data_IF_825659129894
#
_entry.id   IF_825659129894
#
_cell.length_a   1.000
_cell.length_b   1.000
_cell.length_c   1.000
_cell.angle_alpha   90.00
_cell.angle_beta   90.00
_cell.angle_gamma   90.00
#
_symmetry.space_group_name_H-M   'P 1'
#
loop_
_entity.id
_entity.type
_entity.pdbx_description
1 polymer ?
#
# COMPACT_ATOMS: atom_id res chain seq x y z
N UNK A 1 -15.52 34.50 -20.91
CA UNK A 1 -15.42 32.87 -21.12
C UNK A 1 -15.20 32.58 -19.38
N UNK A 2 -15.99 31.17 -19.46
CA UNK A 2 -16.14 30.49 -18.34
C UNK A 2 -15.26 29.86 -18.35
N UNK A 3 -13.93 29.89 -17.74
CA UNK A 3 -13.14 28.58 -17.90
C UNK A 3 -13.52 27.13 -17.41
N UNK A 4 -13.07 26.29 -18.14
CA UNK A 4 -13.27 25.27 -18.36
C UNK A 4 -12.58 23.90 -16.98
N UNK A 5 -12.89 25.25 -15.90
CA UNK A 5 -12.28 24.58 -14.66
C UNK A 5 -12.75 23.61 -14.12
N UNK A 6 -13.84 23.08 -14.25
CA UNK A 6 -14.66 22.08 -14.09
C UNK A 6 -14.96 20.63 -14.51
N UNK A 7 -13.46 20.74 -15.30
CA UNK A 7 -13.70 19.19 -15.98
C UNK A 7 -12.36 18.59 -15.83
N UNK A 8 -11.68 19.42 -14.67
CA UNK A 8 -10.40 18.93 -14.60
C UNK A 8 -10.39 19.24 -12.91
N UNK A 9 -10.34 18.39 -12.01
CA UNK A 9 -10.92 18.68 -10.46
C UNK A 9 -9.99 17.31 -9.87
N UNK A 10 -9.52 17.74 -8.35
CA UNK A 10 -9.04 16.79 -7.28
C UNK A 10 -9.72 16.78 -6.01
N UNK A 11 -10.63 15.59 -5.88
CA UNK A 11 -11.92 15.52 -4.72
C UNK A 11 -11.07 14.64 -4.05
N UNK A 12 -11.62 15.19 -2.92
CA UNK A 12 -11.52 14.37 -1.35
C UNK A 12 -12.46 13.33 -1.37
N UNK A 13 -12.71 11.76 -0.51
CA UNK A 13 -13.49 11.47 -0.80
C UNK A 13 -14.83 11.59 -0.19
N UNK A 14 -15.07 12.54 0.30
CA UNK A 14 -16.62 13.19 0.28
C UNK A 14 -16.85 14.14 -0.88
N UNK A 15 -16.11 14.11 -2.31
CA UNK A 15 -16.51 14.77 -3.24
C UNK A 15 -16.36 16.29 -3.39
N UNK A 16 -15.37 17.03 -1.82
CA UNK A 16 -14.92 18.23 -2.37
C UNK A 16 -13.92 18.71 -2.76
N UNK A 17 -14.08 20.01 -3.44
CA UNK A 17 -13.77 20.28 -4.63
C UNK A 17 -12.11 20.83 -3.24
N UNK A 18 -10.32 19.87 -3.87
CA UNK A 18 -9.55 20.22 -3.14
C UNK A 18 -8.39 21.31 -4.17
N UNK A 19 -7.46 21.70 -3.57
CA UNK A 19 -6.74 22.34 -4.03
C UNK A 19 -7.27 23.55 -5.09
N UNK A 20 -8.06 24.59 -4.54
CA UNK A 20 -8.67 25.07 -5.15
C UNK A 20 -7.64 26.62 -5.79
N UNK A 21 -7.96 27.08 -6.38
CA UNK A 21 -6.99 28.45 -6.94
C UNK A 21 -5.83 27.87 -7.97
N UNK A 22 -5.53 26.40 -7.90
CA UNK A 22 -4.51 25.97 -9.05
C UNK A 22 -5.00 25.94 -10.60
N UNK A 23 -4.01 26.70 -11.42
CA UNK A 23 -4.73 26.43 -12.50
C UNK A 23 -4.01 25.07 -14.10
N UNK A 24 -4.77 23.72 -14.05
CA UNK A 24 -4.42 23.24 -14.48
C UNK A 24 -4.18 23.21 -15.78
N UNK A 25 -2.78 22.86 -16.37
CA UNK A 25 -2.54 23.10 -17.59
C UNK A 25 -2.50 21.74 -18.37
N UNK A 26 -2.18 20.70 -17.92
CA UNK A 26 -2.84 19.54 -18.50
C UNK A 26 -2.03 18.16 -17.66
N UNK A 27 -3.28 17.10 -17.58
CA UNK A 27 -3.57 16.00 -16.90
C UNK A 27 -3.09 14.94 -18.48
N UNK A 28 -2.20 14.11 -17.67
CA UNK A 28 -1.70 12.88 -18.17
C UNK A 28 -1.98 11.64 -17.58
N UNK A 29 -3.10 10.45 -18.30
CA UNK A 29 -3.49 9.58 -17.91
C UNK A 29 -3.01 8.45 -18.35
N UNK A 30 -1.67 7.46 -17.56
CA UNK A 30 -0.90 6.56 -17.98
C UNK A 30 -1.82 5.33 -17.63
N UNK A 31 -1.79 4.26 -18.19
CA UNK A 31 -1.91 2.97 -18.26
C UNK A 31 -0.94 1.64 -19.24
N UNK A 32 -0.56 0.97 -18.21
CA UNK A 32 0.42 0.24 -18.72
C UNK A 32 0.25 -1.39 -18.16
N UNK A 33 0.80 -2.13 -19.08
CA UNK A 33 0.51 -3.51 -18.77
C UNK A 33 1.73 -3.90 -19.07
N UNK A 34 2.52 -4.92 -17.86
CA UNK A 34 3.63 -5.60 -18.09
C UNK A 34 3.11 -7.00 -18.48
N UNK A 35 4.13 -7.24 -19.84
CA UNK A 35 3.52 -8.67 -20.66
C UNK A 35 4.99 -9.55 -19.67
N UNK A 36 4.77 -10.54 -19.61
CA UNK A 36 5.96 -11.91 -19.27
C UNK A 36 6.16 -12.39 -20.55
N UNK A 37 7.61 -12.60 -20.21
CA UNK A 37 7.83 -13.32 -22.08
C UNK A 37 9.03 -14.33 -21.14
N UNK A 38 8.78 -15.68 -21.69
CA UNK A 38 9.70 -16.37 -21.67
C UNK A 38 10.33 -16.71 -22.66
N UNK A 39 11.76 -16.67 -22.59
CA UNK A 39 12.71 -17.34 -24.09
C UNK A 39 12.49 -18.66 -23.88
N UNK A 40 12.03 -19.41 -25.18
CA UNK A 40 12.73 -20.77 -26.06
C UNK A 40 13.72 -21.23 -26.13
N UNK A 41 14.29 -22.21 -25.97
CA UNK A 41 15.12 -22.69 -26.28
C UNK A 41 15.72 -22.62 -27.90
N UNK A 42 14.51 -22.66 -28.78
CA UNK A 42 14.75 -22.32 -30.08
C UNK A 42 15.03 -20.96 -30.54
N UNK A 43 15.36 -19.71 -29.76
CA UNK A 43 15.29 -18.48 -29.50
C UNK A 43 14.19 -17.34 -29.80
N UNK A 44 13.02 -17.78 -29.82
CA UNK A 44 11.71 -17.72 -29.96
C UNK A 44 11.55 -17.06 -28.29
N UNK A 45 10.56 -15.82 -28.29
CA UNK A 45 10.04 -15.53 -27.10
C UNK A 45 8.41 -15.87 -27.19
N UNK A 46 7.77 -16.68 -26.15
CA UNK A 46 6.67 -16.62 -25.72
C UNK A 46 6.16 -16.02 -24.62
N UNK A 47 4.66 -15.23 -25.18
CA UNK A 47 3.97 -14.28 -24.32
C UNK A 47 3.09 -14.78 -23.76
N UNK A 48 3.10 -15.11 -22.39
CA UNK A 48 1.81 -16.14 -21.85
C UNK A 48 1.16 -15.19 -21.00
N UNK A 49 1.58 -14.43 -20.38
CA UNK A 49 0.71 -13.81 -19.18
C UNK A 49 0.90 -12.07 -19.07
N UNK A 50 -0.11 -11.19 -19.04
CA UNK A 50 -0.08 -9.93 -18.91
C UNK A 50 -0.89 -9.34 -17.74
N UNK A 51 0.38 -8.60 -17.21
CA UNK A 51 -0.36 -7.61 -15.56
C UNK A 51 -0.60 -6.50 -15.69
N UNK A 52 -1.54 -5.89 -15.75
CA UNK A 52 -1.92 -4.24 -15.53
C UNK A 52 -1.69 -4.00 -14.50
N UNK A 53 -1.01 -3.00 -14.84
CA UNK A 53 -0.33 -2.03 -13.30
C UNK A 53 -1.58 -0.95 -13.09
N UNK A 54 -1.38 -0.35 -11.71
CA UNK A 54 -2.24 0.56 -11.20
C UNK A 54 -2.37 1.95 -12.08
N UNK A 55 -2.99 2.77 -12.39
CA UNK A 55 -3.23 3.69 -13.49
C UNK A 55 -2.52 5.08 -12.59
N UNK A 56 -1.77 5.56 -13.32
CA UNK A 56 -1.05 6.41 -12.87
C UNK A 56 -1.38 8.25 -13.43
N UNK A 57 -1.49 8.87 -12.85
CA UNK A 57 -2.35 10.65 -13.48
C UNK A 57 -1.06 11.48 -13.12
N UNK A 58 -0.62 12.12 -14.01
CA UNK A 58 -0.08 13.38 -13.80
C UNK A 58 -0.65 14.19 -14.19
N UNK A 59 -0.69 15.56 -13.33
CA UNK A 59 -1.19 16.39 -13.37
C UNK A 59 -0.25 17.92 -13.08
N UNK A 60 -0.16 18.62 -14.65
CA UNK A 60 1.25 19.71 -14.68
C UNK A 60 -0.07 21.14 -14.10
N UNK A 61 -0.08 21.66 -13.12
CA UNK A 61 -0.46 22.99 -12.66
C UNK A 61 0.51 24.30 -12.32
N UNK A 62 -0.40 25.22 -12.26
CA UNK A 62 0.66 26.32 -12.21
C UNK A 62 -0.34 26.85 -11.07
N UNK A 63 0.73 27.42 -9.84
CA UNK A 63 -0.01 27.96 -8.45
C UNK A 63 0.46 29.30 -8.28
N UNK A 64 -0.74 30.42 -8.40
CA UNK A 64 -0.31 31.53 -8.02
C UNK A 64 0.60 32.12 -6.92
N UNK A 65 1.24 33.03 -7.11
CA UNK A 65 2.59 33.11 -6.09
C UNK A 65 1.70 34.30 -4.69
N UNK A 66 0.93 34.88 -5.13
CA UNK A 66 0.20 35.38 -4.10
C UNK A 66 -0.83 34.07 -3.33
N UNK A 67 -0.74 33.33 -3.52
CA UNK A 67 -1.57 31.87 -2.68
C UNK A 67 -0.40 30.99 -2.29
N UNK A 68 0.77 30.88 -2.77
CA UNK A 68 1.56 29.94 -3.55
C UNK A 68 2.00 29.18 -1.28
N UNK A 69 1.82 30.44 -0.60
CA UNK A 69 1.90 29.51 1.05
C UNK A 69 0.54 28.44 1.32
N UNK A 70 -0.28 29.12 0.83
CA UNK A 70 -1.08 28.36 1.33
C UNK A 70 -1.46 26.93 0.86
N UNK A 71 -1.66 27.06 -0.58
CA UNK A 71 -1.74 26.35 -1.84
C UNK A 71 -0.82 24.86 -1.69
N UNK A 72 1.06 25.52 -1.25
CA UNK A 72 1.70 24.85 -1.43
C UNK A 72 1.70 24.08 -0.07
N UNK A 73 1.32 24.45 0.85
CA UNK A 73 0.81 23.84 2.48
C UNK A 73 0.01 22.73 2.60
N UNK A 74 -0.86 23.19 1.78
CA UNK A 74 -1.97 22.10 1.41
C UNK A 74 -1.84 20.97 1.04
N UNK A 75 -0.97 21.48 -0.38
CA UNK A 75 -0.88 19.93 -1.30
C UNK A 75 0.38 19.29 -0.19
N UNK A 76 1.34 19.83 0.26
CA UNK A 76 2.22 19.21 1.61
C UNK A 76 1.72 17.86 2.43
N UNK A 77 0.17 18.69 2.96
CA UNK A 77 -0.52 18.12 4.14
C UNK A 77 -0.96 16.69 3.78
N UNK A 78 -1.68 16.92 1.93
CA UNK A 78 -2.42 16.02 1.58
C UNK A 78 -1.49 14.85 1.16
N UNK A 79 0.23 15.38 1.19
CA UNK A 79 1.02 14.35 0.43
C UNK A 79 1.27 13.56 1.58
N UNK A 80 1.63 13.95 2.61
CA UNK A 80 1.99 13.45 3.87
C UNK A 80 0.82 12.60 4.74
N UNK A 81 -0.50 12.32 4.10
CA UNK A 81 -1.68 11.97 5.00
C UNK A 81 -1.64 10.86 3.93
N UNK A 82 -2.94 10.17 4.30
CA UNK A 82 -3.00 8.85 3.76
C UNK A 82 -4.41 9.18 3.39
N UNK A 83 -4.89 10.30 2.87
CA UNK A 83 -6.30 10.71 2.23
C UNK A 83 -5.96 9.47 0.54
N UNK A 84 -7.23 9.15 0.26
CA UNK A 84 -7.50 8.92 -0.89
C UNK A 84 -8.06 10.07 -1.79
N UNK A 85 -7.96 10.23 -2.91
CA UNK A 85 -8.50 11.64 -3.92
C UNK A 85 -8.95 11.21 -5.22
N UNK A 86 -10.03 11.29 -5.35
CA UNK A 86 -11.00 11.06 -6.64
C UNK A 86 -10.50 12.22 -7.66
N UNK A 87 -10.27 11.98 -9.07
CA UNK A 87 -9.37 12.89 -9.97
C UNK A 87 -10.86 12.43 -10.91
N UNK A 88 -11.21 13.66 -11.15
CA UNK A 88 -12.02 14.12 -12.49
C UNK A 88 -10.91 14.45 -13.72
N UNK A 89 -10.91 13.72 -14.68
CA UNK A 89 -10.24 14.23 -15.92
C UNK A 89 -11.72 14.08 -17.50
N UNK A 90 -11.74 14.93 -18.54
CA UNK A 90 -12.10 14.46 -19.47
C UNK A 90 -12.80 12.77 -20.05
N UNK A 91 -11.54 12.16 -19.70
CA UNK A 91 -11.83 10.64 -20.27
C UNK A 91 -12.44 10.09 -19.02
N UNK A 92 -12.47 10.46 -17.81
CA UNK A 92 -13.33 10.10 -16.85
C UNK A 92 -12.96 10.26 -15.41
N UNK A 93 -13.51 9.42 -14.11
CA UNK A 93 -13.64 9.83 -12.61
C UNK A 93 -12.69 8.71 -12.39
N UNK A 94 -11.48 8.54 -11.64
CA UNK A 94 -10.51 8.03 -10.97
C UNK A 94 -10.70 8.21 -9.74
N UNK A 95 -11.49 6.99 -8.94
CA UNK A 95 -11.21 7.37 -7.80
C UNK A 95 -10.16 6.89 -6.93
N UNK A 96 -9.68 6.40 -5.16
CA UNK A 96 -8.93 5.74 -4.63
C UNK A 96 -7.32 5.98 -5.13
N UNK A 97 -7.25 7.51 -5.66
CA UNK A 97 -6.31 7.90 -5.97
C UNK A 97 -4.79 8.33 -5.03
N UNK A 98 -3.66 7.69 -5.02
CA UNK A 98 -2.70 8.18 -3.60
C UNK A 98 -2.18 9.17 -4.54
N UNK A 99 -1.31 10.08 -3.78
CA UNK A 99 -0.63 11.31 -4.28
C UNK A 99 0.86 10.23 -4.01
N UNK A 100 1.76 9.83 -4.80
CA UNK A 100 2.79 9.95 -4.88
C UNK A 100 3.98 10.40 -4.54
N UNK A 101 4.03 11.72 -5.66
CA UNK A 101 5.12 12.87 -5.77
C UNK A 101 4.58 14.18 -5.95
N UNK A 102 5.40 15.16 -5.49
CA UNK A 102 4.80 16.66 -5.68
C UNK A 102 6.22 17.45 -5.90
N UNK A 103 6.59 17.14 -7.47
CA UNK A 103 7.88 17.92 -7.60
C UNK A 103 7.17 19.19 -8.42
N UNK A 104 7.73 20.41 -7.55
CA UNK A 104 7.83 21.76 -8.47
C UNK A 104 8.98 22.26 -8.61
N UNK A 105 9.25 23.47 -9.02
CA UNK A 105 10.12 23.96 -9.76
C UNK A 105 10.30 25.70 -9.47
N UNK A 106 10.96 26.15 -9.01
CA UNK A 106 11.14 27.08 -8.89
C UNK A 106 12.05 28.29 -8.98
N UNK A 107 11.67 29.17 -10.13
CA UNK A 107 12.62 29.86 -11.30
C UNK A 107 12.77 31.44 -10.60
N UNK A 108 13.47 32.27 -11.04
CA UNK A 108 13.29 33.54 -10.34
C UNK A 108 12.61 34.64 -11.29
N UNK A 109 12.72 33.66 -12.72
CA UNK A 109 12.13 34.77 -14.01
C UNK A 109 10.75 34.49 -14.01
N UNK A 110 9.63 33.60 -13.40
CA UNK A 110 8.61 33.16 -13.06
C UNK A 110 7.86 33.98 -11.79
N UNK A 111 7.92 35.45 -12.02
CA UNK A 111 7.61 36.38 -10.78
C UNK A 111 6.28 36.01 -10.59
N UNK A 112 5.08 35.26 -11.11
CA UNK A 112 3.58 35.20 -11.35
C UNK A 112 2.95 34.15 -10.92
N UNK A 113 3.65 33.09 -10.91
CA UNK A 113 3.49 31.17 -11.14
C UNK A 113 4.31 30.70 -11.11
N UNK A 114 4.00 29.73 -10.11
CA UNK A 114 4.85 28.76 -9.54
C UNK A 114 4.62 27.15 -10.21
N UNK A 115 5.02 26.70 -11.11
CA UNK A 115 4.75 25.28 -12.16
C UNK A 115 4.91 24.21 -10.68
N UNK A 116 3.92 23.20 -10.89
CA UNK A 116 3.95 22.42 -10.19
C UNK A 116 3.65 20.89 -10.49
N UNK A 117 4.18 19.50 -10.11
CA UNK A 117 3.19 18.40 -10.77
C UNK A 117 2.76 17.82 -9.72
N UNK A 118 1.77 17.02 -10.03
CA UNK A 118 1.33 16.46 -8.91
C UNK A 118 0.91 14.74 -9.67
N UNK A 119 1.62 14.13 -8.65
CA UNK A 119 1.66 12.48 -9.55
C UNK A 119 0.79 11.82 -8.36
N UNK A 120 -0.14 11.19 -9.03
CA UNK A 120 -1.14 10.20 -8.59
C UNK A 120 -1.36 8.74 -8.93
N UNK A 121 -1.19 7.90 -7.79
CA UNK A 121 -1.41 6.40 -8.40
C UNK A 121 -2.40 5.86 -7.66
N UNK A 122 -2.97 5.32 -8.52
CA UNK A 122 -4.54 4.07 -8.39
C UNK A 122 -3.86 2.85 -7.13
N UNK A 123 -4.58 3.06 -5.69
CA UNK A 123 -4.46 2.19 -4.63
C UNK A 123 -5.59 1.26 -4.48
N UNK A 124 -4.73 0.09 -4.73
CA UNK A 124 -6.45 -1.20 -4.84
C UNK A 124 -5.93 -1.22 -3.36
N UNK A 125 -7.22 -1.38 -3.03
CA UNK A 125 -7.91 -1.30 -1.56
C UNK A 125 -8.64 -3.10 -1.81
N UNK A 126 -7.61 -3.60 -1.06
CA UNK A 126 -8.26 -5.31 -0.80
C UNK A 126 -8.91 -5.36 0.46
N UNK A 127 -10.43 -5.40 0.52
CA UNK A 127 -11.05 -5.60 1.80
C UNK A 127 -11.00 -6.76 2.24
N UNK A 128 -10.38 -7.82 2.77
CA UNK A 128 -10.37 -9.14 3.35
C UNK A 128 -11.80 -8.94 4.36
N UNK A 129 -12.55 -9.72 3.60
CA UNK A 129 -13.94 -10.29 3.78
C UNK A 129 -13.30 -11.68 4.93
N UNK A 130 -13.64 -11.53 6.21
CA UNK A 130 -13.15 -12.96 6.71
C UNK A 130 -14.92 -13.60 6.88
N UNK A 131 -14.97 -14.68 5.98
CA UNK A 131 -15.95 -15.51 5.76
C UNK A 131 -15.54 -16.64 7.72
N UNK A 132 -16.92 -16.59 8.16
CA UNK A 132 -16.47 -17.86 9.18
C UNK A 132 -16.72 -19.06 8.52
N UNK A 133 -15.97 -20.15 8.21
CA UNK A 133 -15.97 -21.46 7.70
C UNK A 133 -17.42 -21.89 8.25
N UNK A 134 -18.19 -22.31 8.09
CA UNK A 134 -18.98 -23.49 9.00
C UNK A 134 -18.91 -24.36 9.26
N UNK A 135 -19.00 -25.12 10.60
CA UNK A 135 -18.22 -26.01 10.84
C UNK A 135 -18.11 -27.29 10.61
N UNK A 136 -17.31 -27.91 9.89
CA UNK A 136 -16.99 -28.96 9.05
C UNK A 136 -18.20 -30.09 10.08
N UNK A 137 -18.84 -30.69 8.73
CA UNK A 137 -19.94 -31.59 9.73
C UNK A 137 -19.04 -32.81 8.83
N UNK A 138 -17.89 -33.29 10.03
CA UNK A 138 -17.62 -34.59 10.83
C UNK A 138 -18.85 -35.97 10.64
N UNK A 139 -17.97 -36.63 10.14
CA UNK A 139 -19.22 -37.91 9.22
C UNK A 139 -19.15 -38.97 11.24
N UNK A 140 -18.03 -38.69 12.10
CA UNK A 140 -18.01 -39.63 12.73
C UNK A 140 -17.54 -38.87 13.64
N UNK A 141 -18.06 -39.18 14.89
CA UNK A 141 -17.55 -38.07 16.07
C UNK A 141 -16.18 -38.75 16.58
N UNK A 142 -15.20 -39.80 16.48
CA UNK A 142 -14.27 -40.48 16.64
C UNK A 142 -13.04 -39.32 15.86
N UNK A 143 -13.12 -38.66 14.85
CA UNK A 143 -12.51 -37.72 13.90
C UNK A 143 -12.85 -36.22 14.40
N UNK A 144 -13.22 -35.96 15.52
CA UNK A 144 -13.66 -34.93 16.00
C UNK A 144 -12.30 -34.41 17.35
N UNK A 145 -12.10 -35.87 17.31
CA UNK A 145 -11.21 -35.74 18.60
C UNK A 145 -9.64 -34.91 18.27
N UNK A 146 -9.23 -33.95 18.56
CA UNK A 146 -7.81 -33.20 18.52
C UNK A 146 -7.55 -34.41 19.06
N UNK A 147 -6.49 -35.12 17.44
CA UNK A 147 -5.40 -35.93 18.20
C UNK A 147 -4.38 -35.39 19.70
N UNK A 148 -4.52 -35.63 20.44
CA UNK A 148 -3.66 -35.58 21.63
C UNK A 148 -2.42 -36.22 21.74
N UNK A 149 -1.58 -35.36 20.24
CA UNK A 149 -0.40 -35.60 20.00
C UNK A 149 0.69 -35.83 21.32
N UNK A 150 0.68 -36.50 22.28
CA UNK A 150 1.96 -36.90 23.58
C UNK A 150 1.73 -36.03 24.25
N UNK A 151 1.50 -35.46 25.78
CA UNK A 151 2.22 -34.37 26.45
C UNK A 151 2.96 -35.39 26.69
N UNK A 152 4.28 -35.31 26.02
CA UNK A 152 6.15 -35.43 26.16
C UNK A 152 6.01 -35.40 27.96
N UNK A 153 5.87 -35.83 28.65
CA UNK A 153 5.95 -36.10 30.33
C UNK A 153 7.86 -35.59 30.25
N UNK A 154 7.93 -35.20 30.65
CA UNK A 154 9.67 -34.65 31.26
C UNK A 154 10.13 -36.05 31.44
N UNK A 155 10.76 -36.62 30.94
CA UNK A 155 11.72 -37.93 31.43
C UNK A 155 12.29 -37.23 32.48
N UNK A 156 12.45 -37.54 33.83
CA UNK A 156 13.19 -37.04 34.93
C UNK A 156 14.74 -37.46 34.50
N UNK A 157 15.64 -37.13 33.75
CA UNK A 157 16.73 -37.48 33.93
C UNK A 157 17.68 -37.15 35.23
N UNK A 158 17.73 -37.65 36.41
CA UNK A 158 18.68 -37.99 37.30
C UNK A 158 19.63 -38.26 36.79
N UNK A 159 21.09 -37.52 36.71
CA UNK A 159 22.17 -37.60 35.85
C UNK A 159 22.68 -38.26 37.44
N UNK A 160 23.32 -39.63 36.93
CA UNK A 160 24.30 -40.81 37.57
C UNK A 160 25.28 -39.74 38.90
N UNK A 161 25.12 -38.52 38.31
CA UNK A 161 26.62 -37.43 39.29
C UNK A 161 25.71 -37.16 40.87
N UNK A 162 24.35 -37.40 40.97
CA UNK A 162 23.79 -37.38 42.44
C UNK A 162 23.55 -38.14 43.01
N UNK A 163 23.98 -39.71 42.86
CA UNK A 163 23.73 -40.66 43.82
C UNK A 163 25.33 -40.90 44.24
N UNK A 164 26.41 -40.12 43.41
CA UNK A 164 27.55 -40.90 44.02
C UNK A 164 27.92 -39.53 45.17
N UNK A 165 27.52 -38.26 45.31
CA UNK A 165 27.95 -37.16 45.93
C UNK A 165 27.20 -37.20 48.05
N UNK A 166 26.46 -38.37 47.62
CA UNK A 166 25.92 -38.93 49.24
C UNK A 166 25.87 -40.03 50.13
N UNK A 167 27.39 -40.62 49.25
CA UNK A 167 28.02 -41.83 50.06
C UNK A 167 29.51 -41.22 50.51
N UNK A 168 29.97 -39.86 50.91
CA UNK A 168 31.08 -39.68 51.03
C UNK A 168 31.34 -38.87 52.05
N UNK A 169 29.90 -38.12 53.00
CA UNK A 169 29.85 -37.54 54.35
C UNK A 169 29.33 -38.33 55.36
N UNK A 170 29.18 -39.82 54.84
CA UNK A 170 28.37 -40.61 56.31
C UNK A 170 29.59 -41.02 56.99
N UNK A 171 30.39 -40.69 57.36
CA UNK A 171 31.41 -40.99 58.79
C UNK A 171 32.72 -40.70 58.78
N UNK A 172 32.32 -39.72 60.04
CA UNK A 172 33.43 -39.65 61.05
C UNK A 172 32.65 -38.24 62.05
N UNK A 173 32.01 -38.71 63.22
CA UNK A 173 31.44 -38.09 64.03
C UNK A 173 31.95 -38.71 65.14
N UNK A 174 32.75 -38.61 66.48
CA UNK A 174 32.70 -38.99 67.63
C UNK A 174 32.93 -37.53 68.03
#
# INVERSE_FOLDING_TARGET
MKENTELYGVYDADFNHRFDGITVLKASVIRDAKMMEHPLEDGSTITDHRIILPIEIEIAALIPVAQSNSLYTEIRQAFTSTELFSINTRSGVYPSMAMAAMPHEEEPTNADMIPIVLRFKETILVETQYQSLPPRKVKDPKDSSTVNRGEQKPKNNQTIFKSGVGAIFSSSGR
#
